data_IF_649924583636
#
_entry.id   IF_649924583636
#
_cell.length_a   1.000
_cell.length_b   1.000
_cell.length_c   1.000
_cell.angle_alpha   90.00
_cell.angle_beta   90.00
_cell.angle_gamma   90.00
#
_symmetry.space_group_name_H-M   'P 1'
#
loop_
_entity.id
_entity.type
_entity.pdbx_description
1 polymer ?
#
# COMPACT_ATOMS: atom_id res chain seq x y z
N UNK A 1 -0.92 32.83 3.33
CA UNK A 1 -1.52 32.46 1.65
C UNK A 1 -2.43 32.85 1.67
N UNK A 2 -2.76 32.99 0.02
CA UNK A 2 -4.14 33.29 -0.09
C UNK A 2 -4.66 31.94 -0.74
N UNK A 3 -6.13 31.66 0.09
CA UNK A 3 -7.08 30.39 -0.22
C UNK A 3 -6.51 29.91 -1.69
N UNK A 4 -6.99 30.37 -2.86
CA UNK A 4 -6.55 29.60 -4.08
C UNK A 4 -5.04 29.70 -4.18
N UNK A 5 -3.90 29.87 -3.68
CA UNK A 5 -2.88 29.41 -4.10
C UNK A 5 -2.41 28.04 -3.28
N UNK A 6 -3.40 27.98 -1.90
CA UNK A 6 -3.12 26.95 -0.86
C UNK A 6 -3.94 26.15 -1.60
N UNK A 7 -4.84 26.17 -1.93
CA UNK A 7 -5.62 24.69 -2.77
C UNK A 7 -4.65 24.62 -4.01
N UNK A 8 -4.25 25.29 -4.85
CA UNK A 8 -3.36 24.81 -5.82
C UNK A 8 -2.16 24.14 -5.30
N UNK A 9 -1.38 24.66 -4.31
CA UNK A 9 -0.32 23.83 -3.81
C UNK A 9 -0.72 22.36 -3.12
N UNK A 10 -2.09 22.36 -2.52
CA UNK A 10 -2.91 21.01 -1.80
C UNK A 10 -2.78 20.01 -3.58
N UNK A 11 -3.55 20.58 -4.49
CA UNK A 11 -3.47 19.62 -5.74
C UNK A 11 -2.63 19.46 -6.38
N UNK A 12 -1.03 20.08 -6.24
CA UNK A 12 0.00 20.07 -6.88
C UNK A 12 0.83 18.94 -5.90
N UNK A 13 0.63 18.92 -5.23
CA UNK A 13 1.54 18.18 -3.80
C UNK A 13 1.08 16.88 -3.50
N UNK A 14 -0.40 16.65 -3.81
CA UNK A 14 -1.29 15.71 -3.48
C UNK A 14 -1.96 15.17 -4.79
N UNK A 15 -1.32 14.91 -6.14
CA UNK A 15 -1.75 14.80 -7.09
C UNK A 15 -2.96 13.39 -7.48
N UNK A 16 -2.90 12.58 -6.19
CA UNK A 16 -3.03 11.39 -5.81
C UNK A 16 -4.45 10.78 -5.34
N UNK A 17 -4.63 12.24 -4.67
CA UNK A 17 -6.25 12.44 -3.87
C UNK A 17 -7.31 13.32 -4.54
N UNK A 18 -6.95 13.04 -5.86
CA UNK A 18 -8.11 13.68 -6.41
C UNK A 18 -8.60 14.66 -6.10
N UNK A 19 -8.25 16.02 -5.52
CA UNK A 19 -8.41 17.06 -4.96
C UNK A 19 -9.12 17.91 -6.35
N UNK A 20 -10.03 18.72 -6.62
CA UNK A 20 -10.71 19.68 -7.21
C UNK A 20 -10.80 21.12 -6.80
N UNK A 21 -10.14 21.87 -7.58
CA UNK A 21 -9.90 23.50 -6.95
C UNK A 21 -11.46 23.97 -6.40
N UNK A 22 -11.93 23.35 -7.50
CA UNK A 22 -13.69 23.57 -6.54
C UNK A 22 -14.26 23.32 -5.08
N UNK A 23 -14.26 22.23 -5.41
CA UNK A 23 -13.95 20.86 -3.39
C UNK A 23 -13.22 21.84 -2.91
N UNK A 24 -12.14 21.95 -3.06
CA UNK A 24 -11.32 22.56 -1.72
C UNK A 24 -11.48 23.87 -1.62
N UNK A 25 -12.25 25.10 -2.55
CA UNK A 25 -12.71 26.14 -2.51
C UNK A 25 -14.29 26.10 -1.78
N UNK A 26 -14.65 25.21 -1.85
CA UNK A 26 -16.88 25.06 -1.07
C UNK A 26 -16.18 24.53 0.36
N UNK A 27 -15.78 23.05 0.22
CA UNK A 27 -15.83 22.48 1.39
C UNK A 27 -14.73 22.85 2.38
N UNK A 28 -13.81 23.77 2.48
CA UNK A 28 -12.75 23.78 2.95
C UNK A 28 -12.41 25.56 3.16
N UNK A 29 -12.51 25.84 4.69
CA UNK A 29 -11.64 27.39 4.74
C UNK A 29 -9.86 27.53 4.53
N UNK A 30 -9.47 28.50 5.07
CA UNK A 30 -7.85 28.55 4.58
C UNK A 30 -7.10 28.45 6.13
N UNK A 31 -7.69 27.95 7.08
CA UNK A 31 -7.01 26.82 8.11
C UNK A 31 -7.45 26.04 8.14
N UNK A 32 -8.55 25.01 7.57
CA UNK A 32 -8.09 23.74 7.10
C UNK A 32 -7.94 23.07 5.88
N UNK A 33 -7.21 24.02 5.13
CA UNK A 33 -6.52 23.74 3.80
C UNK A 33 -5.42 23.79 4.76
N UNK A 34 -4.78 24.33 5.46
CA UNK A 34 -3.81 24.44 5.76
C UNK A 34 -3.12 23.29 6.75
N UNK A 35 -3.83 22.67 7.88
CA UNK A 35 -3.95 21.56 8.05
C UNK A 35 -4.65 20.40 7.80
N UNK A 36 -5.22 20.91 6.43
CA UNK A 36 -5.08 19.43 5.40
C UNK A 36 -3.85 19.27 4.32
N UNK A 37 -3.08 20.06 4.12
CA UNK A 37 -1.76 20.55 4.00
C UNK A 37 -0.91 19.14 4.21
N UNK A 38 -0.63 19.83 6.06
CA UNK A 38 0.11 19.24 7.22
C UNK A 38 0.04 17.88 7.07
N UNK A 39 -1.24 17.71 7.37
CA UNK A 39 -1.71 15.70 7.69
C UNK A 39 -1.35 15.27 6.71
N UNK A 40 -2.07 15.53 4.88
CA UNK A 40 -1.24 14.85 4.08
C UNK A 40 0.34 14.58 3.69
N UNK A 41 0.63 15.76 4.22
CA UNK A 41 2.22 15.69 4.40
C UNK A 41 3.11 14.39 5.15
N UNK A 42 2.33 14.77 6.36
CA UNK A 42 2.84 13.43 7.49
C UNK A 42 2.09 12.37 6.96
N UNK A 43 0.89 11.74 6.26
CA UNK A 43 0.40 10.74 6.16
C UNK A 43 1.48 10.66 4.83
N UNK A 44 1.89 11.04 3.48
CA UNK A 44 2.94 11.01 2.62
C UNK A 44 4.62 10.43 3.40
N UNK A 45 4.93 10.77 4.80
CA UNK A 45 6.23 10.90 5.09
C UNK A 45 5.62 9.00 6.24
N UNK A 46 4.62 9.04 6.92
CA UNK A 46 4.36 7.54 6.94
C UNK A 46 4.19 6.48 6.13
N UNK A 47 3.93 6.93 4.85
CA UNK A 47 3.84 5.72 4.15
C UNK A 47 5.01 5.19 3.16
N UNK A 48 6.49 6.53 3.54
CA UNK A 48 7.58 6.03 3.58
C UNK A 48 8.52 5.34 5.17
N UNK A 49 8.02 5.43 5.74
CA UNK A 49 7.87 5.50 7.51
C UNK A 49 7.46 4.04 8.10
N UNK A 50 6.08 3.95 7.30
CA UNK A 50 5.64 2.62 7.74
C UNK A 50 6.46 1.47 6.95
N UNK A 51 7.20 1.72 6.26
CA UNK A 51 8.45 1.00 5.73
C UNK A 51 9.82 0.88 6.68
N UNK A 52 9.83 1.50 7.97
CA UNK A 52 10.97 1.86 8.57
C UNK A 52 10.47 1.27 9.97
N UNK A 53 10.14 0.07 10.83
CA UNK A 53 9.97 -0.03 11.77
C UNK A 53 9.52 -1.60 12.15
N UNK A 54 10.04 -2.45 11.18
CA UNK A 54 10.48 -3.75 11.74
C UNK A 54 11.62 -3.86 11.08
N UNK A 55 12.71 -4.27 12.08
CA UNK A 55 13.83 -4.64 12.35
C UNK A 55 14.89 -4.41 11.25
N UNK A 56 16.05 -3.28 10.90
CA UNK A 56 17.68 -3.15 10.66
C UNK A 56 17.65 -4.65 10.67
N UNK A 57 17.87 -5.45 9.56
CA UNK A 57 18.93 -6.33 9.15
C UNK A 57 19.38 -6.57 7.49
N UNK A 58 20.10 -5.79 6.95
CA UNK A 58 20.79 -6.81 5.93
C UNK A 58 19.98 -7.18 4.77
N UNK A 59 19.99 -5.94 3.80
CA UNK A 59 19.22 -6.29 2.23
C UNK A 59 19.66 -7.14 1.81
N UNK A 60 18.53 -7.29 1.15
CA UNK A 60 19.16 -8.20 -0.50
C UNK A 60 18.10 -8.17 -1.43
N UNK A 61 17.99 -8.31 -2.85
CA UNK A 61 17.09 -8.16 -3.82
C UNK A 61 16.01 -9.07 -3.68
N UNK A 62 14.88 -7.94 -4.33
CA UNK A 62 13.27 -8.85 -4.41
C UNK A 62 13.65 -9.90 -5.64
N UNK A 63 13.80 -11.01 -4.35
CA UNK A 63 14.00 -12.28 -5.19
C UNK A 63 12.14 -12.61 -5.23
N UNK A 64 11.27 -12.70 -6.81
CA UNK A 64 10.25 -12.79 -6.80
C UNK A 64 10.40 -14.32 -6.52
N UNK A 65 9.58 -14.56 -5.26
CA UNK A 65 9.69 -15.98 -4.44
C UNK A 65 8.44 -16.59 -5.35
N UNK A 66 8.95 -17.58 -5.93
CA UNK A 66 7.54 -18.52 -6.37
C UNK A 66 7.35 -19.42 -5.08
N UNK A 67 5.23 -19.56 -4.85
CA UNK A 67 4.29 -19.94 -3.89
C UNK A 67 3.55 -20.51 -4.42
N UNK A 68 3.05 -22.03 -3.94
CA UNK A 68 2.43 -22.99 -3.92
C UNK A 68 1.59 -23.36 -2.48
N UNK A 69 0.31 -24.25 -3.40
CA UNK A 69 -0.51 -24.51 -2.41
C UNK A 69 0.34 -26.09 -1.62
N UNK A 70 0.32 -26.29 -0.29
CA UNK A 70 0.88 -27.00 0.41
C UNK A 70 -0.32 -28.22 -0.32
N UNK A 71 -1.56 -28.43 0.00
CA UNK A 71 -1.99 -29.41 -0.65
C UNK A 71 -3.05 -29.01 -1.83
N UNK A 72 -2.74 -29.41 -2.47
CA UNK A 72 -3.38 -29.40 -3.87
C UNK A 72 -4.74 -29.36 -3.77
N UNK A 73 -5.04 -30.30 -3.43
CA UNK A 73 -7.09 -30.52 -2.97
C UNK A 73 -7.52 -29.14 -2.62
N UNK A 74 -7.07 -27.98 -1.88
CA UNK A 74 -7.07 -27.10 -1.18
C UNK A 74 -6.81 -25.62 -2.72
N UNK A 75 -7.73 -24.58 -2.02
CA UNK A 75 -7.93 -23.80 -3.27
C UNK A 75 -7.51 -22.42 -1.89
N UNK A 76 -7.29 -21.29 -2.54
CA UNK A 76 -6.93 -19.92 -2.04
C UNK A 76 -7.21 -18.95 -3.03
N UNK A 77 -7.97 -18.14 -3.00
CA UNK A 77 -8.44 -16.79 -3.50
C UNK A 77 -8.80 -16.03 -2.62
N UNK A 78 -8.52 -14.67 -3.15
CA UNK A 78 -8.20 -13.01 -2.57
C UNK A 78 -7.97 -12.34 -3.50
N UNK A 79 -8.53 -11.11 -3.34
CA UNK A 79 -8.40 -9.81 -4.14
C UNK A 79 -7.59 -9.55 -5.07
N UNK A 80 -6.89 -9.80 -6.10
CA UNK A 80 -5.63 -10.02 -6.66
C UNK A 80 -4.77 -11.36 -6.97
N UNK A 81 -5.01 -12.23 -6.18
CA UNK A 81 -4.28 -13.43 -6.00
C UNK A 81 -4.68 -14.56 -6.02
N UNK A 82 -4.57 -15.55 -6.27
CA UNK A 82 -5.30 -16.86 -6.02
C UNK A 82 -4.47 -17.92 -6.71
N UNK A 83 -4.50 -18.66 -5.97
CA UNK A 83 -3.96 -20.17 -5.94
C UNK A 83 -4.78 -21.88 -5.97
N UNK A 84 -5.13 -22.90 -7.10
CA UNK A 84 -5.46 -23.33 -6.91
C UNK A 84 -5.11 -24.68 -7.42
N UNK A 85 -5.07 -25.81 -6.84
CA UNK A 85 -4.86 -26.99 -7.40
C UNK A 85 -2.60 -27.13 -7.13
N UNK A 86 -2.00 -27.39 -8.21
CA UNK A 86 -1.30 -27.55 -8.26
C UNK A 86 -0.52 -26.46 -9.25
N UNK A 87 -1.21 -25.22 -8.94
CA UNK A 87 -0.61 -23.92 -9.50
C UNK A 87 0.96 -23.14 -8.76
N UNK A 88 2.02 -22.72 -8.95
CA UNK A 88 3.01 -22.11 -8.53
C UNK A 88 3.14 -20.55 -9.32
N UNK A 89 3.00 -19.45 -8.46
CA UNK A 89 2.48 -18.15 -8.62
C UNK A 89 3.55 -17.48 -7.77
N UNK A 90 4.27 -16.25 -8.87
CA UNK A 90 5.16 -15.41 -8.06
C UNK A 90 4.73 -14.59 -6.86
N UNK A 91 4.59 -14.65 -5.74
CA UNK A 91 4.29 -13.81 -4.44
C UNK A 91 4.43 -12.18 -5.24
N UNK A 92 2.98 -11.39 -5.17
CA UNK A 92 3.28 -10.27 -5.43
C UNK A 92 4.02 -9.55 -4.56
N UNK A 93 4.87 -8.35 -4.89
CA UNK A 93 5.73 -7.78 -4.18
C UNK A 93 5.21 -6.78 -2.56
N UNK A 94 4.24 -6.79 -2.79
CA UNK A 94 3.38 -6.43 -1.90
C UNK A 94 2.18 -7.39 -1.13
N UNK A 95 2.42 -8.50 -0.60
CA UNK A 95 1.35 -9.52 -0.28
C UNK A 95 0.69 -9.10 1.06
N UNK A 96 -0.82 -8.83 0.81
CA UNK A 96 -1.70 -9.22 1.84
C UNK A 96 -1.38 -9.23 3.27
N UNK A 97 -1.58 -8.98 4.46
CA UNK A 97 -1.44 -9.94 5.53
C UNK A 97 -1.91 -11.29 5.51
N UNK A 98 -3.28 -11.31 4.79
CA UNK A 98 -3.97 -12.61 4.95
C UNK A 98 -3.24 -14.22 3.82
N UNK A 99 -2.69 -13.25 3.20
CA UNK A 99 -1.04 -14.15 2.03
C UNK A 99 -0.32 -14.44 3.28
N UNK A 100 0.23 -13.69 3.95
CA UNK A 100 1.25 -13.82 4.68
C UNK A 100 0.93 -14.92 5.54
N UNK A 101 0.36 -14.37 6.39
CA UNK A 101 -0.41 -15.28 7.48
C UNK A 101 -0.78 -16.73 7.04
N UNK A 102 -1.34 -17.21 5.88
CA UNK A 102 -1.11 -18.22 5.18
C UNK A 102 0.22 -19.24 4.79
N UNK A 103 1.24 -18.45 4.20
CA UNK A 103 2.49 -18.85 4.10
C UNK A 103 3.07 -19.48 5.56
N UNK A 104 2.86 -18.10 6.42
CA UNK A 104 3.31 -18.95 7.91
C UNK A 104 2.72 -19.69 8.59
N UNK A 105 1.15 -20.01 8.90
CA UNK A 105 0.54 -21.29 8.67
C UNK A 105 0.83 -22.52 8.06
N UNK A 106 1.69 -21.84 6.76
CA UNK A 106 2.27 -23.54 6.31
C UNK A 106 1.03 -24.13 5.51
N UNK A 107 -0.37 -23.07 4.87
CA UNK A 107 -0.56 -23.78 3.80
C UNK A 107 -0.71 -23.20 2.32
N UNK A 108 0.37 -22.00 2.23
CA UNK A 108 0.98 -21.74 1.10
C UNK A 108 2.30 -22.28 1.50
N UNK A 109 3.25 -22.45 0.93
CA UNK A 109 4.70 -23.04 0.25
C UNK A 109 5.49 -22.15 -0.21
N UNK A 110 6.59 -21.90 0.07
CA UNK A 110 7.89 -21.07 -1.11
C UNK A 110 8.38 -22.50 -2.26
N UNK A 111 8.17 -22.16 -3.08
CA UNK A 111 8.76 -23.22 -4.46
C UNK A 111 10.20 -22.49 -4.22
N UNK A 112 11.59 -23.23 -3.98
CA UNK A 112 13.41 -22.76 -4.23
C UNK A 112 13.25 -23.55 -5.47
#
# INVERSE_FOLDING_TARGET
MAKPDLIKKIIEEFPEKEFTAEGLDEDYTVPQLEELQETLGEEKQQEVESNSSASENAGNKKENKIVKLKDPSTQYAEKGFTLAGKQEKELPSNPSTELIDRIEAGFIVEVK
#
